data_IF_854158604004
#
_entry.id   IF_854158604004
#
_cell.length_a   1.000
_cell.length_b   1.000
_cell.length_c   1.000
_cell.angle_alpha   90.00
_cell.angle_beta   90.00
_cell.angle_gamma   90.00
#
_symmetry.space_group_name_H-M   'P 1'
#
loop_
_entity.id
_entity.type
_entity.pdbx_description
1 polymer ?
#
# COMPACT_ATOMS: atom_id res chain seq x y z
N UNK A 1 18.00 -3.58 54.51
CA UNK A 1 16.96 -3.20 53.46
C UNK A 1 16.95 -4.17 52.53
N UNK A 2 16.20 -5.65 52.14
CA UNK A 2 16.64 -6.00 50.89
C UNK A 2 15.93 -5.38 49.72
N UNK A 3 16.53 -5.42 48.37
CA UNK A 3 16.29 -5.03 47.44
C UNK A 3 15.08 -6.07 46.91
N UNK A 4 14.04 -5.35 46.20
CA UNK A 4 12.76 -6.38 45.81
C UNK A 4 13.13 -6.61 44.25
N UNK A 5 13.78 -7.60 43.83
CA UNK A 5 13.55 -7.92 42.22
C UNK A 5 12.19 -8.50 42.11
N UNK A 6 12.26 -7.52 40.89
CA UNK A 6 11.00 -8.17 39.86
C UNK A 6 11.02 -8.84 39.31
N UNK A 7 9.84 -9.66 39.68
CA UNK A 7 9.62 -10.61 38.76
C UNK A 7 9.27 -10.44 37.06
N UNK A 8 10.54 -10.87 36.07
CA UNK A 8 10.30 -10.80 34.76
C UNK A 8 8.54 -11.48 34.60
N UNK A 9 7.55 -11.97 34.13
CA UNK A 9 6.60 -12.32 33.74
C UNK A 9 7.35 -13.26 32.35
N UNK A 10 6.69 -13.69 31.74
CA UNK A 10 6.99 -14.82 30.63
C UNK A 10 7.02 -13.69 29.12
N UNK A 11 7.88 -13.51 28.88
CA UNK A 11 8.26 -12.75 27.58
C UNK A 11 7.32 -13.59 26.30
N UNK A 12 6.08 -13.26 26.24
CA UNK A 12 5.45 -13.64 25.27
C UNK A 12 6.30 -13.12 23.75
N UNK A 13 6.74 -14.68 23.54
CA UNK A 13 7.57 -15.07 21.91
C UNK A 13 7.04 -14.05 21.24
N UNK A 14 7.87 -13.65 20.75
CA UNK A 14 7.76 -12.48 19.10
C UNK A 14 6.86 -14.11 18.33
N UNK A 15 5.26 -13.65 17.89
CA UNK A 15 4.71 -14.67 16.89
C UNK A 15 5.25 -14.64 15.76
N UNK A 16 5.61 -15.37 15.27
CA UNK A 16 6.25 -15.59 13.61
C UNK A 16 5.50 -14.49 12.75
N UNK A 17 6.01 -13.87 12.05
CA UNK A 17 5.20 -12.29 11.28
C UNK A 17 5.02 -13.48 10.31
N UNK A 18 3.75 -14.15 10.16
CA UNK A 18 3.28 -14.87 9.00
C UNK A 18 1.75 -14.35 8.49
N UNK A 19 1.81 -14.44 7.06
CA UNK A 19 0.22 -13.65 6.84
C UNK A 19 -0.98 -14.24 6.94
N UNK A 20 -1.59 -14.09 7.96
CA UNK A 20 -3.32 -14.63 7.51
C UNK A 20 -4.29 -13.29 7.32
N UNK A 21 -4.92 -14.16 6.46
CA UNK A 21 -5.81 -13.75 5.35
C UNK A 21 -7.19 -13.58 6.52
N UNK A 22 -7.51 -14.03 6.97
CA UNK A 22 -8.99 -14.20 7.83
C UNK A 22 -8.27 -12.71 8.87
N UNK A 23 -7.50 -12.64 9.67
CA UNK A 23 -7.28 -11.57 10.43
C UNK A 23 -6.71 -10.46 9.53
N UNK A 24 -6.29 -10.18 8.22
CA UNK A 24 -6.62 -9.17 7.62
C UNK A 24 -7.75 -9.07 7.27
N UNK A 25 -8.83 -9.53 7.23
CA UNK A 25 -10.40 -9.44 6.35
C UNK A 25 -11.04 -8.82 7.84
N UNK A 26 -10.88 -9.29 9.15
CA UNK A 26 -11.65 -9.07 9.89
C UNK A 26 -11.23 -7.63 10.47
N UNK A 27 -9.88 -7.16 10.20
CA UNK A 27 -9.33 -5.84 10.72
C UNK A 27 -10.04 -4.81 9.71
N UNK A 28 -9.91 -5.27 8.57
CA UNK A 28 -10.55 -3.88 7.28
C UNK A 28 -11.76 -4.33 7.37
N UNK A 29 -12.60 -5.12 7.75
CA UNK A 29 -13.90 -4.75 7.94
C UNK A 29 -14.21 -4.28 9.16
N UNK A 30 -13.21 -4.22 10.38
CA UNK A 30 -13.55 -3.34 11.82
C UNK A 30 -13.30 -1.71 11.43
N UNK A 31 -12.08 -1.74 10.53
CA UNK A 31 -11.84 -0.47 10.22
C UNK A 31 -12.60 0.02 9.33
N UNK A 32 -12.92 -0.13 8.54
CA UNK A 32 -14.42 0.13 8.17
C UNK A 32 -14.15 1.75 6.93
N UNK A 33 -14.45 2.69 7.46
CA UNK A 33 -14.70 3.78 6.82
C UNK A 33 -13.92 4.75 7.12
N UNK A 34 -12.99 4.27 8.02
CA UNK A 34 -11.39 5.06 8.58
C UNK A 34 -10.73 4.95 7.18
N UNK A 35 -10.28 3.76 6.41
CA UNK A 35 -9.93 3.75 5.60
C UNK A 35 -10.33 4.55 4.15
N UNK A 36 -11.73 4.89 4.08
CA UNK A 36 -11.84 6.19 3.17
C UNK A 36 -11.31 7.32 3.78
N UNK A 37 -11.32 7.83 5.00
CA UNK A 37 -10.92 8.96 5.74
C UNK A 37 -9.92 9.25 6.10
N UNK A 38 -8.45 8.55 6.37
CA UNK A 38 -6.96 8.36 6.28
C UNK A 38 -6.37 9.53 5.85
N UNK A 39 -7.23 10.16 4.13
CA UNK A 39 -6.16 11.14 3.63
C UNK A 39 -7.09 12.59 4.20
N UNK A 40 -7.96 12.46 5.05
CA UNK A 40 -8.41 13.80 5.09
C UNK A 40 -8.60 14.27 6.93
N UNK A 41 -7.92 13.42 7.45
CA UNK A 41 -7.43 13.12 8.54
C UNK A 41 -5.91 13.51 8.89
N UNK A 42 -5.57 14.46 8.36
CA UNK A 42 -3.75 14.04 8.38
C UNK A 42 -3.13 13.22 8.84
N UNK A 43 -3.93 11.85 8.50
CA UNK A 43 -2.48 10.62 8.70
C UNK A 43 -1.77 9.77 8.21
N UNK A 44 -2.33 10.44 6.62
CA UNK A 44 -1.63 10.38 5.40
C UNK A 44 -1.22 12.02 4.68
N UNK A 45 0.11 11.89 4.15
CA UNK A 45 0.33 12.78 3.15
C UNK A 45 -0.83 13.51 2.12
N UNK A 46 -1.75 14.37 1.78
CA UNK A 46 -2.12 14.40 0.98
C UNK A 46 -1.87 14.20 -0.58
N UNK A 47 -0.30 14.71 -0.75
CA UNK A 47 0.77 14.74 -1.69
C UNK A 47 0.81 13.23 -2.17
N UNK A 48 0.85 12.46 -1.59
CA UNK A 48 0.88 10.74 -1.65
C UNK A 48 -0.46 10.54 -2.21
N UNK A 49 -1.63 11.03 -2.40
CA UNK A 49 -2.94 10.73 -3.21
C UNK A 49 -2.34 11.13 -4.42
N UNK A 50 -2.05 12.51 -4.71
CA UNK A 50 -2.17 13.25 -6.05
C UNK A 50 -0.66 12.28 -6.65
N UNK A 51 0.72 11.94 -5.98
CA UNK A 51 0.98 10.93 -6.88
C UNK A 51 0.70 9.79 -7.36
N UNK A 52 0.13 9.07 -6.48
CA UNK A 52 -0.62 7.89 -7.14
C UNK A 52 -1.49 8.10 -8.09
N UNK A 53 -2.69 9.12 -8.06
CA UNK A 53 -3.56 9.51 -9.18
C UNK A 53 -2.90 10.00 -11.04
N UNK A 54 -1.64 10.66 -10.37
CA UNK A 54 -0.59 10.92 -11.72
C UNK A 54 -0.11 10.18 -12.24
N UNK A 55 0.28 8.47 -11.52
CA UNK A 55 0.66 7.50 -12.64
C UNK A 55 -0.70 6.63 -12.74
N UNK A 56 -1.51 6.69 -12.31
CA UNK A 56 -2.71 6.29 -12.69
C UNK A 56 -3.09 6.60 -14.75
N UNK A 57 -2.84 8.02 -14.19
CA UNK A 57 -3.51 8.75 -15.49
C UNK A 57 -2.23 8.57 -16.65
N UNK A 58 -1.21 8.33 -16.18
CA UNK A 58 0.38 8.21 -16.95
C UNK A 58 0.38 7.06 -17.85
N UNK A 59 -0.46 5.91 -17.33
CA UNK A 59 -0.53 4.15 -17.49
C UNK A 59 -1.74 3.89 -17.59
N UNK A 60 -2.56 4.40 -17.21
CA UNK A 60 -3.97 3.83 -17.71
C UNK A 60 -4.64 4.48 -19.43
N UNK A 61 -5.34 3.59 -20.03
CA UNK A 61 -5.97 4.14 -20.99
C UNK A 61 -7.91 4.49 -20.23
N UNK A 62 -8.83 5.03 -21.19
CA UNK A 62 -9.97 4.86 -21.54
C UNK A 62 -10.03 3.65 -22.29
N UNK A 63 -11.26 3.05 -21.51
CA UNK A 63 -11.38 1.18 -22.14
C UNK A 63 -10.80 0.28 -21.43
N UNK A 64 -9.46 0.57 -20.93
CA UNK A 64 -8.39 -0.44 -20.36
C UNK A 64 -9.29 -1.43 -19.63
N UNK A 65 -9.00 -2.91 -19.46
CA UNK A 65 -9.46 -3.89 -18.60
C UNK A 65 -8.56 -3.31 -17.34
N UNK A 66 -9.07 -3.05 -16.04
CA UNK A 66 -8.02 -2.94 -15.16
C UNK A 66 -8.64 -3.98 -14.01
N UNK A 67 -7.63 -4.46 -13.07
CA UNK A 67 -7.70 -5.07 -11.81
C UNK A 67 -7.54 -4.06 -10.89
N UNK A 68 -8.53 -3.64 -9.68
CA UNK A 68 -8.21 -3.04 -8.59
C UNK A 68 -7.84 -3.75 -7.83
N UNK A 69 -6.51 -4.10 -7.34
CA UNK A 69 -6.04 -5.28 -6.16
C UNK A 69 -5.98 -4.71 -4.88
N UNK A 70 -6.85 -4.84 -3.93
CA UNK A 70 -6.36 -4.35 -2.50
C UNK A 70 -7.47 -3.08 -2.51
N UNK A 71 -8.36 -3.09 -3.05
CA UNK A 71 -9.06 -1.49 -3.90
C UNK A 71 -9.50 -0.82 -2.96
N UNK A 72 -9.76 -1.55 -1.44
CA UNK A 72 -10.10 -0.94 -0.30
C UNK A 72 -12.06 -0.22 -0.45
N UNK A 73 -11.85 0.95 0.18
CA UNK A 73 -13.37 1.55 -0.22
C UNK A 73 -13.33 2.24 -1.28
N UNK A 74 -12.66 2.17 -2.27
CA UNK A 74 -13.01 2.68 -3.85
C UNK A 74 -11.67 3.85 -3.84
N UNK A 75 -10.68 4.40 -3.71
CA UNK A 75 -10.01 5.56 -3.41
C UNK A 75 -9.83 5.55 -4.89
N UNK A 76 -8.96 4.48 -5.53
CA UNK A 76 -8.51 4.30 -6.90
C UNK A 76 -9.43 3.78 -7.88
N UNK A 77 -10.15 3.09 -7.61
CA UNK A 77 -11.99 2.75 -8.10
C UNK A 77 -12.34 3.87 -8.79
N UNK A 78 -12.57 4.84 -7.98
CA UNK A 78 -12.85 6.26 -8.53
C UNK A 78 -12.05 6.97 -9.69
N UNK A 79 -10.57 7.14 -9.33
CA UNK A 79 -9.84 7.59 -9.97
C UNK A 79 -9.47 6.83 -11.58
N UNK A 80 -9.68 5.45 -11.28
CA UNK A 80 -9.50 4.76 -12.78
C UNK A 80 -10.97 4.62 -13.87
N UNK A 81 -12.07 4.86 -13.03
CA UNK A 81 -13.50 4.94 -13.29
C UNK A 81 -13.45 6.60 -13.87
N UNK A 82 -13.09 7.49 -13.52
CA UNK A 82 -12.70 8.53 -13.96
C UNK A 82 -12.22 8.58 -15.53
N UNK A 83 -10.92 7.85 -15.12
CA UNK A 83 -9.86 7.98 -16.57
C UNK A 83 -10.56 7.31 -17.61
N UNK A 84 -12.01 6.50 -17.27
CA UNK A 84 -12.85 5.82 -18.21
C UNK A 84 -12.38 4.45 -18.45
N UNK A 85 -11.83 3.35 -17.75
CA UNK A 85 -10.88 2.39 -17.22
C UNK A 85 -12.20 1.34 -17.09
N UNK A 86 -12.44 0.35 -17.36
CA UNK A 86 -13.54 -0.80 -17.09
C UNK A 86 -12.76 -1.65 -16.04
N UNK A 87 -13.19 -1.31 -14.58
CA UNK A 87 -12.44 -1.94 -13.74
C UNK A 87 -13.10 -3.03 -12.58
N UNK A 88 -12.62 -3.69 -12.88
CA UNK A 88 -13.20 -5.14 -11.66
C UNK A 88 -11.47 -4.57 -10.61
N UNK A 89 -13.08 -4.80 -9.27
CA UNK A 89 -12.67 -4.51 -8.07
C UNK A 89 -12.15 -6.34 -7.37
N UNK A 90 -11.36 -6.04 -6.38
CA UNK A 90 -10.69 -6.80 -5.68
C UNK A 90 -10.40 -6.29 -4.62
N UNK A 91 -10.77 -7.20 -3.38
CA UNK A 91 -10.85 -6.95 -2.07
C UNK A 91 -10.52 -8.11 -1.12
N UNK A 92 -9.88 -8.26 0.06
CA UNK A 92 -10.21 -9.31 1.02
C UNK A 92 -11.11 -9.32 1.92
N UNK A 93 -11.78 -7.98 2.00
CA UNK A 93 -12.76 -7.62 3.16
C UNK A 93 -13.78 -7.26 2.33
N UNK A 94 -15.19 -8.05 2.93
CA UNK A 94 -16.45 -7.70 2.08
C UNK A 94 -16.76 -6.06 2.71
N UNK A 95 -17.15 -5.81 4.08
CA UNK A 95 -17.22 -4.41 3.91
C UNK A 95 -16.29 -3.45 3.23
N UNK A 96 -15.16 -3.59 2.72
CA UNK A 96 -14.40 -2.63 2.06
C UNK A 96 -14.99 -2.73 0.58
N UNK A 97 -15.71 -3.61 -0.31
CA UNK A 97 -15.87 -3.76 -1.31
C UNK A 97 -17.32 -3.33 -0.96
N UNK A 98 -18.70 -3.25 -0.18
CA UNK A 98 -20.18 -2.21 0.31
C UNK A 98 -19.16 -0.89 0.50
N UNK A 99 -18.64 -0.31 0.81
CA UNK A 99 -18.22 1.14 1.23
C UNK A 99 -17.86 1.64 -0.63
N UNK A 100 -16.78 0.40 -1.46
CA UNK A 100 -16.36 0.99 -3.18
C UNK A 100 -17.61 1.16 -3.70
N UNK A 101 -18.72 0.36 -3.44
CA UNK A 101 -19.92 0.32 -3.80
C UNK A 101 -20.50 1.74 -3.48
N UNK A 102 -20.58 2.24 -2.59
CA UNK A 102 -21.59 3.20 -1.78
C UNK A 102 -20.29 4.61 -2.52
N UNK A 103 -19.45 4.77 -2.40
CA UNK A 103 -18.48 5.62 -2.98
C UNK A 103 -18.63 6.08 -4.01
N UNK A 104 -18.09 4.99 -5.35
CA UNK A 104 -18.90 4.39 -6.73
C UNK A 104 -20.26 4.72 -7.12
N UNK A 105 -20.70 4.35 -6.83
CA UNK A 105 -22.47 4.82 -6.75
C UNK A 105 -22.82 6.08 -6.76
N UNK A 106 -22.40 7.13 -5.39
CA UNK A 106 -22.74 8.54 -5.16
C UNK A 106 -21.57 9.36 -6.33
N UNK A 107 -20.65 9.07 -6.51
CA UNK A 107 -20.22 9.31 -7.55
C UNK A 107 -20.58 9.43 -9.24
N UNK A 108 -21.67 8.58 -9.34
CA UNK A 108 -21.86 7.97 -10.57
C UNK A 108 -21.48 7.21 -12.08
N UNK A 109 -20.42 6.53 -11.33
CA UNK A 109 -19.69 5.81 -12.29
C UNK A 109 -19.96 4.74 -12.35
N UNK A 110 -20.93 3.68 -11.43
CA UNK A 110 -21.33 2.41 -11.42
C UNK A 110 -21.07 1.53 -12.56
N UNK A 111 -21.41 2.04 -13.66
CA UNK A 111 -21.28 1.79 -15.32
C UNK A 111 -19.69 1.35 -15.21
N UNK A 112 -19.15 1.86 -14.65
CA UNK A 112 -17.20 1.68 -15.00
C UNK A 112 -17.14 0.70 -14.47
N UNK A 113 -17.36 -0.01 -13.30
CA UNK A 113 -17.36 -1.09 -12.75
C UNK A 113 -17.64 -2.52 -13.32
N UNK A 114 -17.07 -3.28 -13.96
CA UNK A 114 -17.57 -4.77 -14.38
C UNK A 114 -17.83 -5.67 -13.06
N UNK A 115 -16.87 -5.80 -12.28
CA UNK A 115 -17.47 -6.80 -11.19
C UNK A 115 -16.63 -6.10 -9.64
N UNK A 116 -17.23 -6.93 -8.89
CA UNK A 116 -16.51 -6.67 -7.14
C UNK A 116 -16.66 -8.30 -6.84
N UNK A 117 -15.22 -8.34 -6.50
CA UNK A 117 -15.01 -9.66 -6.01
C UNK A 117 -14.18 -9.81 -4.39
N UNK A 118 -14.46 -10.74 -3.86
CA UNK A 118 -13.79 -11.02 -2.36
C UNK A 118 -12.25 -11.84 -2.88
N UNK A 119 -11.24 -11.42 -2.88
CA UNK A 119 -10.10 -12.22 -3.25
C UNK A 119 -8.88 -11.53 -2.60
N UNK A 120 -8.01 -12.50 -2.25
CA UNK A 120 -6.72 -12.30 -1.75
C UNK A 120 -5.72 -11.88 -2.89
N UNK A 121 -5.11 -11.07 -2.57
CA UNK A 121 -3.48 -10.72 -3.83
C UNK A 121 -2.63 -11.86 -3.73
N UNK A 122 -2.83 -12.70 -3.26
CA UNK A 122 -1.90 -14.05 -2.73
C UNK A 122 -2.47 -15.46 -3.47
N UNK A 123 -3.51 -15.00 -4.09
CA UNK A 123 -4.60 -16.10 -4.64
C UNK A 123 -5.48 -15.38 -5.90
N UNK A 124 -5.22 -15.21 -6.81
CA UNK A 124 -6.18 -14.55 -7.72
C UNK A 124 -5.99 -15.88 -8.90
N UNK A 125 -6.39 -17.05 -8.54
CA UNK A 125 -6.64 -17.96 -9.74
C UNK A 125 -7.95 -17.98 -9.80
N UNK A 126 -8.72 -17.38 -9.85
CA UNK A 126 -9.66 -16.78 -9.85
C UNK A 126 -9.81 -16.06 -11.71
N UNK A 127 -8.80 -15.51 -12.16
CA UNK A 127 -9.00 -14.48 -13.29
C UNK A 127 -7.11 -15.37 -14.15
N UNK A 128 -7.75 -15.53 -15.40
CA UNK A 128 -6.78 -15.94 -16.25
C UNK A 128 -5.09 -14.99 -16.29
N UNK A 129 -4.63 -16.02 -16.64
CA UNK A 129 -2.95 -15.14 -17.21
C UNK A 129 -3.55 -14.15 -18.31
N UNK A 130 -2.95 -13.33 -17.92
CA UNK A 130 -2.75 -11.73 -19.02
C UNK A 130 -4.15 -11.08 -18.76
N UNK A 131 -5.38 -11.48 -18.31
CA UNK A 131 -6.99 -10.96 -18.10
C UNK A 131 -6.72 -9.68 -18.33
N UNK A 132 -6.00 -8.82 -17.79
CA UNK A 132 -6.00 -7.36 -17.47
C UNK A 132 -5.01 -6.71 -18.46
N UNK A 133 -5.33 -5.39 -18.99
CA UNK A 133 -4.19 -4.68 -19.77
C UNK A 133 -3.80 -3.90 -18.23
N UNK A 134 -3.80 -3.33 -17.09
CA UNK A 134 -3.53 -3.27 -16.29
C UNK A 134 -3.99 -3.47 -15.02
N UNK A 135 -2.51 -3.80 -14.33
CA UNK A 135 -3.26 -4.06 -12.42
C UNK A 135 -2.61 -3.24 -11.96
N UNK A 136 -3.49 -2.40 -10.88
CA UNK A 136 -2.98 -1.72 -10.00
C UNK A 136 -3.14 -2.71 -8.30
N UNK A 137 -2.35 -2.33 -7.86
CA UNK A 137 -2.35 -2.68 -5.99
C UNK A 137 -1.30 -1.58 -5.25
N UNK A 138 -2.44 -0.41 -4.76
CA UNK A 138 -1.88 0.89 -4.08
C UNK A 138 -2.38 0.50 -2.85
N UNK A 139 -1.39 1.44 -1.73
CA UNK A 139 -2.13 1.86 -0.99
C UNK A 139 -1.57 0.49 0.67
N UNK A 140 -0.51 -0.27 -0.06
CA UNK A 140 0.17 -0.92 0.45
C UNK A 140 -0.44 -2.58 0.86
N UNK A 141 -1.39 -3.49 -0.16
CA UNK A 141 -1.51 -4.95 0.03
C UNK A 141 -0.44 -5.57 0.20
N UNK A 142 0.57 -5.48 -0.94
CA UNK A 142 1.93 -6.14 -0.92
C UNK A 142 2.83 -6.02 0.60
N UNK A 143 2.82 -5.00 1.34
CA UNK A 143 3.32 -4.89 2.66
C UNK A 143 2.74 -5.35 3.75
N UNK A 144 0.86 -5.99 3.31
CA UNK A 144 0.33 -6.43 4.81
C UNK A 144 0.19 -8.31 4.49
N UNK A 145 0.49 -8.82 3.52
CA UNK A 145 1.04 -9.93 2.99
C UNK A 145 2.62 -10.35 3.28
N UNK A 146 3.06 -9.69 3.98
CA UNK A 146 4.16 -10.04 5.05
C UNK A 146 5.48 -11.12 3.83
N UNK A 147 5.51 -12.27 4.48
CA UNK A 147 6.40 -13.16 3.80
C UNK A 147 5.78 -13.66 2.57
N UNK A 148 4.49 -13.41 1.98
CA UNK A 148 3.87 -13.95 1.25
C UNK A 148 4.17 -12.58 0.07
N UNK A 149 4.71 -11.71 0.06
CA UNK A 149 4.64 -10.35 -0.84
C UNK A 149 5.27 -11.37 -2.52
N UNK A 150 6.54 -11.98 -2.60
CA UNK A 150 6.52 -12.84 -3.49
C UNK A 150 5.58 -13.51 -4.75
N UNK A 151 4.88 -14.30 -3.60
CA UNK A 151 3.66 -14.80 -4.36
C UNK A 151 2.61 -14.01 -4.77
N UNK A 152 2.16 -12.96 -4.39
CA UNK A 152 1.37 -11.70 -4.30
C UNK A 152 2.09 -10.98 -5.92
N UNK A 153 2.89 -11.01 -6.02
CA UNK A 153 3.58 -10.11 -7.11
C UNK A 153 3.77 -10.65 -8.33
N UNK A 154 3.85 -12.51 -8.23
CA UNK A 154 3.88 -13.09 -9.10
C UNK A 154 2.49 -13.68 -9.47
N UNK A 155 1.38 -13.62 -8.88
CA UNK A 155 0.04 -13.32 -9.06
C UNK A 155 -0.80 -12.02 -9.87
N UNK A 156 -0.40 -10.98 -9.00
CA UNK A 156 -0.29 -10.13 -9.78
C UNK A 156 0.20 -9.42 -11.22
N UNK A 157 1.12 -10.28 -11.47
CA UNK A 157 2.00 -10.33 -12.80
C UNK A 157 1.46 -11.17 -13.34
N UNK A 158 0.93 -12.52 -13.09
CA UNK A 158 0.53 -13.38 -14.07
C UNK A 158 -1.06 -12.87 -14.34
N UNK A 159 -1.56 -11.85 -13.74
CA UNK A 159 -3.06 -11.70 -14.50
C UNK A 159 -3.20 -10.44 -14.89
N UNK A 160 -1.58 -9.55 -15.39
CA UNK A 160 -1.61 -8.64 -15.94
C UNK A 160 -1.03 -9.36 -17.75
N UNK A 161 -1.63 -8.56 -18.54
CA UNK A 161 -1.16 -9.00 -20.07
C UNK A 161 1.01 -8.74 -20.56
N UNK A 162 0.84 -9.69 -21.26
CA UNK A 162 2.46 -9.11 -21.71
C UNK A 162 2.25 -7.72 -22.53
N UNK A 163 3.17 -7.13 -22.01
CA UNK A 163 3.15 -5.61 -22.93
C UNK A 163 2.37 -4.51 -21.38
N UNK A 164 1.48 -5.23 -20.99
CA UNK A 164 0.59 -4.14 -19.94
C UNK A 164 1.37 -3.74 -18.66
N UNK A 165 0.69 -3.10 -17.71
CA UNK A 165 1.06 -2.38 -16.79
C UNK A 165 0.50 -2.78 -15.35
N UNK A 166 2.08 -3.28 -14.57
CA UNK A 166 1.59 -3.47 -12.94
C UNK A 166 2.30 -2.33 -11.75
N UNK A 167 1.02 -1.42 -11.46
CA UNK A 167 1.25 -0.42 -10.84
C UNK A 167 1.46 -0.92 -9.54
N UNK A 168 2.54 -0.71 -8.73
CA UNK A 168 2.02 -1.29 -7.11
C UNK A 168 2.70 -0.44 -6.22
N UNK A 169 2.00 0.26 -5.19
CA UNK A 169 2.73 0.65 -3.83
C UNK A 169 3.02 -0.16 -2.55
N UNK A 170 4.06 -0.10 -2.23
CA UNK A 170 4.68 -0.65 -0.77
C UNK A 170 4.90 0.26 0.38
N UNK A 171 4.73 0.39 1.16
CA UNK A 171 5.08 0.41 2.48
C UNK A 171 6.77 0.75 2.24
N UNK A 172 7.37 2.15 3.15
CA UNK A 172 9.08 2.10 3.04
C UNK A 172 9.41 2.04 3.70
N UNK A 173 10.48 1.23 3.86
CA UNK A 173 11.09 1.33 5.76
C UNK A 173 12.29 2.21 5.70
N UNK A 174 12.73 3.47 4.71
CA UNK A 174 13.30 4.33 5.07
C UNK A 174 12.33 5.63 5.43
N UNK A 175 11.11 5.84 4.71
CA UNK A 175 10.54 6.47 4.84
C UNK A 175 9.73 6.52 6.18
N UNK A 176 9.21 5.36 6.57
CA UNK A 176 8.92 5.17 7.68
C UNK A 176 9.80 5.65 9.53
N UNK A 177 11.02 5.34 9.12
CA UNK A 177 12.05 5.82 10.05
C UNK A 177 12.08 7.40 9.91
N UNK A 178 12.09 7.76 9.06
CA UNK A 178 11.96 9.44 8.70
C UNK A 178 10.77 9.85 9.18
N UNK A 179 9.53 9.55 8.99
CA UNK A 179 8.11 10.28 9.18
C UNK A 179 8.19 9.60 10.36
N UNK A 180 8.05 8.79 11.40
CA UNK A 180 7.94 8.14 12.53
C UNK A 180 9.08 8.11 13.44
N UNK A 181 10.07 8.88 13.38
CA UNK A 181 11.08 8.75 14.35
C UNK A 181 10.91 8.69 15.59
N UNK A 182 10.08 9.72 15.99
CA UNK A 182 9.95 10.21 17.31
C UNK A 182 8.90 8.79 17.88
N UNK A 183 7.77 8.36 17.30
CA UNK A 183 7.42 7.32 17.60
C UNK A 183 8.21 5.76 17.84
N UNK A 184 9.11 5.52 16.63
CA UNK A 184 10.31 4.69 16.73
C UNK A 184 11.06 4.61 17.74
N UNK A 185 11.31 6.16 18.62
CA UNK A 185 12.30 5.59 19.51
C UNK A 185 11.25 6.08 21.15
N UNK A 186 9.97 6.55 21.48
CA UNK A 186 9.05 5.90 21.99
C UNK A 186 8.93 4.28 22.33
N UNK A 187 8.81 3.62 21.03
CA UNK A 187 8.84 2.26 21.18
C UNK A 187 9.93 1.59 21.66
N UNK A 188 11.30 2.27 21.08
CA UNK A 188 12.39 1.67 21.92
C UNK A 188 12.80 1.54 23.08
N UNK A 189 11.87 3.09 24.19
CA UNK A 189 11.88 2.90 24.73
C UNK A 189 11.58 1.87 25.89
N UNK A 190 10.33 1.69 25.52
CA UNK A 190 9.32 0.86 25.84
C UNK A 190 9.50 -0.77 25.76
N UNK A 191 9.45 -1.04 24.72
CA UNK A 191 9.75 -2.63 24.44
C UNK A 191 11.38 -2.88 24.23
N UNK A 192 12.54 -1.99 24.07
CA UNK A 192 13.30 -2.15 24.03
C UNK A 192 14.09 -1.90 22.93
N UNK A 193 15.47 -1.42 22.61
CA UNK A 193 15.57 -1.10 20.89
C UNK A 193 15.93 -2.24 20.22
N UNK A 194 16.17 -3.73 21.04
CA UNK A 194 16.40 -4.60 19.89
C UNK A 194 15.28 -5.37 18.86
N UNK A 195 14.24 -4.79 19.31
CA UNK A 195 13.23 -5.06 18.79
C UNK A 195 13.30 -3.77 17.63
N UNK A 196 13.83 -2.87 17.87
CA UNK A 196 13.94 -1.39 16.31
C UNK A 196 14.59 -2.04 15.34
N UNK A 197 16.33 -2.34 16.48
CA UNK A 197 17.17 -3.04 15.53
C UNK A 197 16.46 -4.30 14.64
N UNK A 198 15.96 -5.10 15.11
CA UNK A 198 15.30 -6.02 13.87
C UNK A 198 14.33 -5.62 12.55
N UNK A 199 13.56 -5.10 13.03
CA UNK A 199 12.63 -4.45 12.08
C UNK A 199 13.48 -3.34 11.26
N UNK A 200 14.51 -2.51 10.95
CA UNK A 200 15.60 -1.89 10.53
C UNK A 200 16.42 -3.33 9.64
N UNK A 201 16.71 -4.08 9.86
CA UNK A 201 17.49 -5.33 9.76
C UNK A 201 16.12 -5.95 8.79
N UNK A 202 15.24 -6.85 9.18
CA UNK A 202 14.65 -7.23 8.21
C UNK A 202 13.85 -6.52 7.77
N UNK A 203 12.95 -5.24 8.25
CA UNK A 203 11.78 -5.08 7.32
C UNK A 203 10.81 -5.27 8.07
N UNK A 204 10.76 -6.11 8.89
CA UNK A 204 9.67 -6.78 9.25
C UNK A 204 8.66 -6.10 10.65
N UNK A 205 7.60 -5.59 10.79
CA UNK A 205 6.94 -4.58 11.57
C UNK A 205 5.93 -5.41 12.06
N UNK A 206 5.96 -5.78 13.57
CA UNK A 206 5.16 -6.69 13.75
C UNK A 206 3.74 -6.08 14.43
N UNK A 207 2.58 -6.50 14.72
CA UNK A 207 1.68 -6.37 15.19
C UNK A 207 1.88 -6.26 17.03
N UNK A 208 1.60 -5.01 17.17
CA UNK A 208 1.40 -5.12 18.56
C UNK A 208 -0.02 -4.15 19.43
N UNK A 209 -0.28 -5.04 20.14
CA UNK A 209 -1.40 -3.95 21.01
C UNK A 209 -1.43 -2.52 21.25
N UNK A 210 -2.26 -1.85 20.62
CA UNK A 210 -2.11 -0.04 21.08
C UNK A 210 -1.27 0.05 19.80
N UNK A 211 -0.76 -0.53 18.51
CA UNK A 211 -0.42 0.20 17.59
C UNK A 211 -1.52 0.44 16.49
N UNK A 212 -2.86 -0.30 16.25
CA UNK A 212 -3.33 0.03 15.46
C UNK A 212 -3.06 -0.31 13.77
N UNK A 213 -2.17 -1.27 13.82
CA UNK A 213 -1.83 -1.58 12.79
C UNK A 213 -1.17 -3.02 12.50
N UNK A 214 -1.89 -3.78 11.36
CA UNK A 214 -1.52 -5.19 11.25
C UNK A 214 0.25 -5.87 11.33
N UNK A 215 0.70 -6.49 11.19
CA UNK A 215 2.00 -6.97 10.90
C UNK A 215 2.14 -6.54 8.88
N UNK A 216 3.17 -6.30 8.96
CA UNK A 216 3.28 -5.26 7.87
C UNK A 216 5.09 -5.69 7.46
N UNK A 217 5.68 -5.93 6.03
CA UNK A 217 6.74 -5.60 5.77
C UNK A 217 7.23 -4.26 5.16
N UNK A 218 7.82 -3.54 5.24
CA UNK A 218 8.54 -2.15 5.08
C UNK A 218 9.99 -2.69 4.29
N UNK A 219 9.80 -2.29 2.63
CA UNK A 219 10.67 -2.26 1.59
C UNK A 219 11.72 -1.78 2.24
N UNK A 220 12.86 -1.77 1.45
CA UNK A 220 13.78 -0.95 0.61
C UNK A 220 13.50 -0.98 -0.61
N UNK A 221 13.89 0.56 -1.61
CA UNK A 221 13.70 0.21 -3.07
C UNK A 221 14.68 -0.77 -3.73
N UNK A 222 15.78 -1.30 -3.25
CA UNK A 222 16.73 -2.00 -3.78
C UNK A 222 16.05 -3.02 -3.89
N UNK A 223 15.62 -3.85 -2.91
CA UNK A 223 15.20 -5.16 -2.52
C UNK A 223 13.55 -5.01 -3.43
N UNK A 224 12.50 -3.88 -3.18
CA UNK A 224 11.32 -4.05 -3.95
C UNK A 224 12.13 -3.95 -5.42
N UNK A 225 12.81 -3.53 -5.89
CA UNK A 225 13.44 -3.43 -7.52
C UNK A 225 13.44 -4.36 -7.80
N UNK A 226 14.63 -5.22 -6.95
CA UNK A 226 14.84 -6.59 -7.58
C UNK A 226 13.63 -7.27 -7.72
N UNK A 227 12.95 -7.37 -6.89
CA UNK A 227 11.41 -8.48 -7.03
C UNK A 227 10.81 -8.03 -8.14
N UNK A 228 10.68 -7.20 -8.29
CA UNK A 228 9.70 -6.33 -9.55
C UNK A 228 10.54 -6.43 -11.05
N UNK A 229 11.64 -6.62 -10.90
CA UNK A 229 12.70 -7.09 -12.31
C UNK A 229 12.37 -8.20 -12.79
N UNK A 230 11.71 -9.22 -11.72
CA UNK A 230 11.71 -10.80 -12.07
C UNK A 230 10.57 -10.94 -12.74
N UNK A 231 9.82 -9.87 -12.97
CA UNK A 231 8.37 -9.92 -13.94
C UNK A 231 8.00 -8.66 -14.87
N UNK A 232 9.32 -8.15 -15.18
CA UNK A 232 9.44 -7.36 -16.32
C UNK A 232 10.15 -6.38 -16.08
N UNK A 233 10.19 -5.10 -16.97
CA UNK A 233 10.49 -3.31 -16.80
C UNK A 233 9.87 -2.74 -16.01
N UNK A 234 11.14 -2.16 -14.97
CA UNK A 234 10.46 -1.13 -14.43
C UNK A 234 9.77 0.48 -14.59
N UNK A 235 9.23 0.47 -15.21
CA UNK A 235 9.35 1.68 -16.54
C UNK A 235 9.55 3.00 -15.87
N UNK A 236 8.50 3.25 -14.48
CA UNK A 236 8.49 4.15 -13.72
C UNK A 236 8.87 4.16 -11.90
N UNK A 237 9.42 4.84 -10.84
CA UNK A 237 9.21 4.66 -9.78
C UNK A 237 9.32 6.19 -9.02
N UNK A 238 8.70 6.41 -7.86
CA UNK A 238 8.94 7.59 -7.31
C UNK A 238 8.34 7.17 -6.05
N UNK A 239 8.55 7.69 -4.92
CA UNK A 239 8.11 7.91 -3.59
C UNK A 239 6.73 8.88 -3.84
N UNK A 240 5.51 8.38 -2.98
CA UNK A 240 4.81 8.62 -3.05
C UNK A 240 4.81 9.46 -1.18
N UNK A 241 3.89 10.36 -0.56
CA UNK A 241 3.94 10.88 0.82
C UNK A 241 5.54 11.39 1.45
N UNK A 242 6.32 11.97 0.41
CA UNK A 242 8.11 12.75 0.69
C UNK A 242 7.53 13.66 1.37
N UNK A 243 6.54 14.54 1.32
CA UNK A 243 6.41 15.68 2.62
C UNK A 243 5.21 15.70 3.41
N UNK A 244 5.73 15.90 4.62
CA UNK A 244 4.15 15.85 5.49
C UNK A 244 3.77 17.02 5.73
N UNK A 245 3.70 18.17 4.76
CA UNK A 245 2.84 19.21 4.95
C UNK A 245 1.45 19.07 4.08
N UNK A 246 0.91 19.64 4.90
CA UNK A 246 -0.51 20.13 4.43
C UNK A 246 -0.77 21.69 4.39
N UNK A 247 -0.29 22.23 3.44
CA UNK A 247 -0.56 23.81 3.78
C UNK A 247 -2.08 24.03 3.24
N UNK A 248 -2.51 24.77 4.27
CA UNK A 248 -4.56 25.15 3.72
C UNK A 248 -4.24 26.19 2.00
N UNK A 249 -3.79 26.56 2.23
CA UNK A 249 -3.52 27.43 0.33
C UNK A 249 -3.60 27.09 -0.59
N UNK A 250 -4.64 26.92 -1.33
CA UNK A 250 -4.04 25.78 -2.83
C UNK A 250 -3.27 25.70 -3.41
N UNK A 251 -2.80 27.16 -3.60
CA UNK A 251 -0.88 27.43 -4.34
C UNK A 251 0.11 26.92 -3.83
N UNK A 252 -0.48 26.39 -2.76
CA UNK A 252 1.20 26.06 -1.92
C UNK A 252 1.10 24.30 -1.87
N UNK A 253 -0.53 23.92 -1.94
CA UNK A 253 -0.51 22.52 -2.41
C UNK A 253 -0.16 22.22 -3.61
N UNK A 254 -0.60 22.88 -4.94
CA UNK A 254 -0.23 22.54 -6.26
C UNK A 254 1.44 22.60 -5.96
N UNK A 255 1.92 23.71 -5.63
CA UNK A 255 3.51 23.89 -5.86
C UNK A 255 3.85 22.41 -4.86
N UNK A 256 3.67 21.97 -3.61
CA UNK A 256 3.98 20.92 -2.74
C UNK A 256 3.71 19.74 -3.85
N UNK A 257 2.89 19.44 -4.22
CA UNK A 257 2.15 18.44 -5.48
C UNK A 257 3.42 18.35 -6.58
N UNK A 258 3.59 18.93 -7.37
CA UNK A 258 4.47 19.57 -8.14
C UNK A 258 6.19 19.04 -7.76
N UNK A 259 6.52 19.74 -6.03
CA UNK A 259 7.86 19.38 -6.07
C UNK A 259 8.20 17.99 -5.33
N UNK A 260 6.73 17.11 -5.47
CA UNK A 260 6.76 15.81 -5.06
C UNK A 260 6.95 14.87 -5.90
N UNK A 261 6.65 15.27 -7.11
CA UNK A 261 6.27 14.63 -8.34
C UNK A 261 7.57 14.21 -9.08
N UNK A 262 8.62 15.38 -8.85
CA UNK A 262 9.90 16.09 -9.71
C UNK A 262 10.59 15.19 -8.81
N UNK A 263 10.92 15.60 -7.60
CA UNK A 263 11.62 15.00 -6.74
C UNK A 263 11.57 13.79 -5.97
N UNK A 264 10.34 12.78 -5.94
CA UNK A 264 10.01 12.10 -5.34
C UNK A 264 10.79 10.92 -6.38
N UNK A 265 10.69 11.67 -7.91
CA UNK A 265 11.18 10.52 -9.20
C UNK A 265 13.19 10.34 -8.55
N UNK A 266 13.60 10.88 -8.36
CA UNK A 266 15.00 11.33 -8.31
C UNK A 266 15.75 9.58 -7.41
N UNK A 267 16.13 9.07 -8.27
CA UNK A 267 16.85 7.88 -7.30
C UNK A 267 17.20 7.90 -5.82
N UNK A 268 17.53 8.40 -5.08
CA UNK A 268 18.06 9.19 -3.97
C UNK A 268 16.63 9.55 -2.93
N UNK A 269 15.19 10.08 -3.54
CA UNK A 269 14.55 10.29 -3.22
C UNK A 269 13.42 9.21 -2.96
N UNK A 270 13.25 8.04 -3.97
CA UNK A 270 12.20 6.45 -3.83
C UNK A 270 12.04 6.64 -2.60
N UNK A 271 12.84 6.17 -1.60
CA UNK A 271 12.94 5.17 -0.03
C UNK A 271 12.19 6.05 0.65
N UNK A 272 12.44 7.83 0.17
CA UNK A 272 12.25 8.44 1.46
C UNK A 272 10.55 9.02 1.90
N UNK A 273 9.63 8.91 0.84
CA UNK A 273 8.42 8.43 0.89
C UNK A 273 7.79 7.89 2.20
N UNK A 274 6.40 8.31 2.30
CA UNK A 274 5.95 6.95 3.02
C UNK A 274 5.27 5.67 2.56
N UNK A 275 5.14 5.39 1.13
CA UNK A 275 4.98 4.79 0.41
C UNK A 275 6.18 4.94 -0.88
N UNK A 276 6.71 3.92 -1.12
CA UNK A 276 7.33 3.80 -2.81
C UNK A 276 6.40 3.07 -3.83
N UNK A 277 6.09 3.99 -4.80
CA UNK A 277 5.18 3.31 -6.03
C UNK A 277 6.35 2.96 -7.34
N UNK A 278 6.22 2.33 -8.03
CA UNK A 278 6.39 1.64 -9.32
C UNK A 278 5.54 1.04 -9.78
N UNK A 279 6.14 1.16 -11.18
CA UNK A 279 5.06 0.99 -12.57
C UNK A 279 6.25 -0.28 -13.06
N UNK A 280 6.35 -1.29 -13.37
CA UNK A 280 6.51 -2.25 -14.36
C UNK A 280 5.52 -2.72 -15.59
N UNK A 281 6.00 -2.86 -16.52
CA UNK A 281 5.53 -3.21 -18.18
C UNK A 281 5.91 -4.63 -17.71
N UNK A 282 5.17 -5.53 -17.99
CA UNK A 282 5.15 -6.78 -18.23
C UNK A 282 5.75 -7.43 -19.05
N UNK A 283 6.69 -8.84 -19.14
CA UNK A 283 7.33 -9.21 -20.16
C UNK A 283 6.42 -10.42 -21.09
#
# INVERSE_FOLDING_TARGET
MPVRTRRQGPRGGARALTYDAEHTAAFYDQYGEREWTRFEDGRNSPTSLEVHKHYLHRFVRPDDRVLDAGAGPGRFTLELAQIGALVTVADISPRQLELNREQVGAAGLEERVTARVIADVTDLSRFDDGEFDAVVCYGGPLSYVVEQAEAALAELARVTRSGGHLLVSTMSLVGAVWHYLDLLLELAERDGAELTDEIIRTGFLPEKDGYGHLPMRLFRWRELKELLAGHGEVVAASAAGLFKANPDEPQLRDLLTRLELELGAEPGAIDGGEHMLAVVRIA
#
